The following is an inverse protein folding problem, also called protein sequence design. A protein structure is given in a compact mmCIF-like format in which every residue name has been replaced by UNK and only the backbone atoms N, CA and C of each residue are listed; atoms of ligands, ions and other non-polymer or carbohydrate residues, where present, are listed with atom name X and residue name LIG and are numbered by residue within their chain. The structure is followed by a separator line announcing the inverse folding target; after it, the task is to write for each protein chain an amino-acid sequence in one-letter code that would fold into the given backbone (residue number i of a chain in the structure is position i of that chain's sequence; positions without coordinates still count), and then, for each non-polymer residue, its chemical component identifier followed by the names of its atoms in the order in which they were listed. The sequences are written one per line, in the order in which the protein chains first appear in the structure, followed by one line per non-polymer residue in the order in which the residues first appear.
data_IF_173101667704
#
_entry.id   IF_173101667704
#
_cell.length_a   1.000
_cell.length_b   1.000
_cell.length_c   1.000
_cell.angle_alpha   90.00
_cell.angle_beta   90.00
_cell.angle_gamma   90.00
#
_symmetry.space_group_name_H-M   'P 1'
#
loop_
_entity.id
_entity.type
_entity.pdbx_description
1 polymer ?
#
# COMPACT_ATOMS: atom_id res chain seq x y z
N UNK A 1 20.34 39.30 -9.04
CA UNK A 1 20.12 38.01 -10.36
C UNK A 1 20.84 37.53 -10.38
N UNK A 2 22.74 37.51 -10.30
CA UNK A 2 23.57 36.63 -10.33
C UNK A 2 23.49 35.45 -9.23
N UNK A 3 23.22 36.38 -8.17
CA UNK A 3 22.59 34.90 -6.60
C UNK A 3 21.48 33.89 -6.64
N UNK A 4 20.52 34.17 -7.39
CA UNK A 4 19.43 33.52 -7.90
C UNK A 4 19.59 32.75 -8.95
N UNK A 5 20.93 32.53 -9.60
CA UNK A 5 20.40 31.55 -10.93
C UNK A 5 21.74 30.88 -10.38
N UNK A 6 23.12 31.47 -9.22
CA UNK A 6 23.96 29.92 -8.69
C UNK A 6 22.69 29.21 -7.67
N UNK A 7 21.89 29.73 -6.96
CA UNK A 7 20.98 28.86 -6.30
C UNK A 7 20.43 27.89 -7.25
N UNK A 8 19.68 28.13 -8.02
CA UNK A 8 19.27 27.47 -8.60
C UNK A 8 19.91 26.03 -9.45
N UNK A 9 21.20 26.60 -9.88
CA UNK A 9 21.73 25.30 -10.58
C UNK A 9 22.12 24.27 -9.80
N UNK A 10 22.56 25.08 -8.05
CA UNK A 10 23.02 24.12 -7.13
C UNK A 10 21.71 23.37 -6.35
N UNK A 11 21.02 23.55 -6.69
CA UNK A 11 19.46 22.91 -6.12
C UNK A 11 19.11 21.82 -7.70
N UNK A 12 19.57 22.33 -9.07
CA UNK A 12 19.22 21.60 -10.25
C UNK A 12 20.25 20.68 -10.17
N UNK A 13 21.34 20.71 -9.38
CA UNK A 13 22.45 19.26 -9.82
C UNK A 13 22.33 18.63 -8.25
N UNK A 14 21.90 19.17 -7.11
CA UNK A 14 21.74 17.99 -5.78
C UNK A 14 20.44 17.09 -6.64
N UNK A 15 19.41 17.88 -7.49
CA UNK A 15 18.11 16.72 -7.59
C UNK A 15 18.57 15.84 -8.93
N UNK A 16 19.41 16.74 -9.95
CA UNK A 16 20.00 15.36 -10.82
C UNK A 16 20.80 14.13 -10.21
N UNK A 17 21.75 14.80 -9.04
CA UNK A 17 22.47 13.79 -8.24
C UNK A 17 21.48 12.93 -7.56
N UNK A 18 20.32 13.07 -7.01
CA UNK A 18 19.24 12.44 -6.09
C UNK A 18 18.75 11.59 -6.95
N UNK A 19 17.95 11.84 -8.59
CA UNK A 19 18.03 10.95 -9.15
C UNK A 19 18.82 9.97 -10.22
N UNK A 20 19.58 10.20 -10.31
CA UNK A 20 21.01 9.13 -10.19
C UNK A 20 21.19 8.02 -9.18
N UNK A 21 21.04 8.61 -8.10
CA UNK A 21 21.17 7.81 -7.21
C UNK A 21 20.29 6.81 -7.06
N UNK A 22 19.14 7.04 -7.24
CA UNK A 22 17.86 6.55 -7.20
C UNK A 22 17.53 5.55 -8.22
N UNK A 23 18.49 5.46 -9.49
CA UNK A 23 18.64 4.74 -10.25
C UNK A 23 17.15 5.75 -11.44
N UNK A 24 16.82 6.70 -11.51
CA UNK A 24 15.79 7.11 -12.31
C UNK A 24 16.56 8.04 -12.77
N UNK A 25 15.20 8.83 -14.12
CA UNK A 25 15.88 9.98 -14.80
C UNK A 25 15.14 10.81 -13.34
N UNK A 26 15.84 12.29 -14.19
CA UNK A 26 15.38 13.44 -13.41
C UNK A 26 13.71 13.45 -13.36
N UNK A 27 13.30 13.28 -14.63
CA UNK A 27 11.83 13.55 -14.81
C UNK A 27 11.03 12.70 -14.09
N UNK A 28 11.47 10.82 -14.14
CA UNK A 28 10.58 9.95 -12.77
C UNK A 28 10.81 10.51 -11.48
N UNK A 29 11.68 11.15 -11.34
CA UNK A 29 12.13 11.56 -9.58
C UNK A 29 11.18 12.51 -9.60
N UNK A 30 11.01 13.72 -10.30
CA UNK A 30 10.09 14.99 -10.25
C UNK A 30 8.77 14.52 -10.29
N UNK A 31 8.07 13.47 -10.82
CA UNK A 31 7.06 12.63 -10.59
C UNK A 31 6.96 11.85 -9.72
N UNK A 32 8.03 11.09 -9.28
CA UNK A 32 7.90 10.40 -7.85
C UNK A 32 7.21 11.30 -6.80
N UNK A 33 8.29 12.67 -6.76
CA UNK A 33 8.10 13.28 -5.57
C UNK A 33 6.74 14.44 -5.87
N UNK A 34 5.76 14.53 -6.96
CA UNK A 34 4.75 14.92 -7.13
C UNK A 34 3.32 14.14 -6.78
N UNK A 35 3.67 12.70 -7.40
CA UNK A 35 3.41 11.96 -6.44
C UNK A 35 3.07 11.44 -5.30
N UNK A 36 3.94 12.18 -4.45
CA UNK A 36 4.10 11.86 -2.85
C UNK A 36 3.40 13.22 -2.38
N UNK A 37 3.72 14.53 -2.86
CA UNK A 37 2.71 15.45 -2.80
C UNK A 37 1.80 15.26 -2.36
N UNK A 38 1.14 14.83 -3.62
CA UNK A 38 -0.31 14.43 -4.70
C UNK A 38 -1.26 13.79 -3.32
N UNK A 39 -0.32 12.45 -3.03
CA UNK A 39 -0.93 11.58 -1.50
C UNK A 39 -0.79 12.31 -0.37
N UNK A 40 0.27 13.02 -0.08
CA UNK A 40 -0.16 13.74 0.83
C UNK A 40 -1.06 15.00 1.20
N UNK A 41 -2.04 15.47 -0.39
CA UNK A 41 -2.73 16.65 -0.66
C UNK A 41 -2.22 17.71 -0.15
N UNK A 42 -1.06 17.89 -0.50
CA UNK A 42 0.18 19.08 -0.19
C UNK A 42 -0.85 20.30 -1.68
N UNK A 43 -0.34 21.43 -0.83
CA UNK A 43 -0.69 22.77 -1.90
C UNK A 43 0.09 22.63 -3.31
N UNK A 44 -0.20 22.62 -4.38
CA UNK A 44 0.31 23.06 -5.58
C UNK A 44 1.83 23.70 -5.62
N UNK A 45 3.15 22.84 -6.12
CA UNK A 45 4.54 23.54 -5.82
C UNK A 45 4.88 22.90 -5.21
N UNK A 46 4.49 22.24 -3.87
CA UNK A 46 5.21 21.20 -2.95
C UNK A 46 5.83 20.24 -3.28
N UNK A 47 5.34 19.76 -4.40
CA UNK A 47 6.73 19.04 -4.95
C UNK A 47 8.11 19.02 -5.32
N UNK A 48 8.53 20.42 -5.38
CA UNK A 48 9.69 20.78 -5.34
C UNK A 48 10.24 20.99 -3.91
N UNK A 49 9.33 21.07 -2.61
CA UNK A 49 10.22 20.79 -1.80
C UNK A 49 10.47 19.59 -1.20
N UNK A 50 9.32 18.88 -1.42
CA UNK A 50 9.93 17.32 -1.50
C UNK A 50 11.08 16.91 -2.22
N UNK A 51 11.09 16.63 -3.19
CA UNK A 51 12.12 16.65 -3.76
C UNK A 51 13.52 17.56 -3.89
N UNK A 52 13.70 18.47 -3.59
CA UNK A 52 14.41 19.11 -2.35
C UNK A 52 14.91 18.49 -0.64
N UNK A 53 13.87 17.76 -0.55
CA UNK A 53 14.15 17.44 0.74
C UNK A 53 14.98 15.72 1.00
N UNK A 54 14.02 15.81 -0.39
CA UNK A 54 15.00 13.53 -0.67
C UNK A 54 15.77 13.90 -0.86
N UNK A 55 16.87 15.02 -1.80
CA UNK A 55 17.41 15.11 -2.42
C UNK A 55 19.08 15.76 -1.62
N UNK A 56 18.77 16.79 -0.50
CA UNK A 56 19.54 17.83 0.61
C UNK A 56 19.03 16.86 1.82
N UNK A 57 18.54 16.64 2.36
CA UNK A 57 18.33 15.71 3.75
C UNK A 57 19.35 14.15 4.04
N UNK A 58 19.74 14.77 5.13
CA UNK A 58 20.07 13.32 5.74
C UNK A 58 19.39 12.21 5.78
N UNK A 59 19.26 11.43 5.63
CA UNK A 59 18.73 10.07 5.17
C UNK A 59 18.05 9.91 7.18
N UNK A 60 16.74 9.95 7.60
CA UNK A 60 16.66 9.66 8.65
C UNK A 60 17.22 8.26 9.23
N UNK A 61 17.52 7.80 10.73
CA UNK A 61 17.65 6.91 11.29
C UNK A 61 16.35 6.28 11.60
N UNK A 62 16.21 4.36 11.09
CA UNK A 62 15.09 3.89 11.21
C UNK A 62 15.64 3.01 11.86
N UNK A 63 14.88 2.46 13.44
CA UNK A 63 15.11 1.39 13.82
C UNK A 63 13.42 0.80 14.25
N UNK A 64 13.53 -0.71 13.20
CA UNK A 64 12.23 -1.32 12.91
C UNK A 64 12.42 -2.51 14.32
N UNK A 65 11.51 -2.19 14.69
CA UNK A 65 11.35 -3.87 16.08
C UNK A 65 9.92 -4.75 15.23
N UNK A 66 10.43 -5.98 15.59
CA UNK A 66 9.02 -6.57 15.43
C UNK A 66 8.53 -7.75 16.79
N UNK A 67 7.70 -7.94 16.46
CA UNK A 67 6.82 -8.69 18.07
C UNK A 67 5.41 -9.79 17.76
N UNK A 68 4.58 -9.57 18.07
CA UNK A 68 3.29 -10.42 17.83
C UNK A 68 3.29 -9.95 16.05
N UNK A 69 3.88 -10.54 14.96
CA UNK A 69 3.33 -10.48 13.73
C UNK A 69 3.54 -11.10 12.95
N UNK A 70 3.36 -11.21 11.76
CA UNK A 70 3.02 -12.18 10.24
C UNK A 70 4.15 -11.33 9.38
N UNK A 71 4.97 -10.43 9.83
CA UNK A 71 5.95 -10.08 8.72
C UNK A 71 4.89 -9.40 7.38
N UNK A 72 3.87 -9.19 7.55
CA UNK A 72 3.15 -8.77 7.01
C UNK A 72 3.01 -7.32 6.36
N UNK A 73 3.66 -6.51 6.90
CA UNK A 73 3.92 -5.05 7.00
C UNK A 73 4.87 -4.77 6.44
N UNK A 74 6.35 -5.49 6.76
CA UNK A 74 7.45 -5.36 6.06
C UNK A 74 7.34 -6.00 4.40
N UNK A 75 6.62 -6.95 4.39
CA UNK A 75 6.13 -7.67 2.96
C UNK A 75 5.61 -6.45 2.35
N UNK A 76 4.15 -6.05 2.71
CA UNK A 76 3.95 -5.01 2.03
C UNK A 76 4.69 -3.87 1.47
N UNK A 77 5.89 -3.27 2.04
CA UNK A 77 7.16 -2.51 1.79
C UNK A 77 7.72 -3.37 0.11
N UNK A 78 8.03 -4.43 -0.14
CA UNK A 78 8.27 -5.33 -0.62
C UNK A 78 7.72 -4.92 -2.21
N UNK A 79 6.35 -4.56 -1.77
CA UNK A 79 5.48 -4.94 -3.10
C UNK A 79 5.55 -3.30 -3.61
N UNK A 80 6.07 -2.36 -2.84
CA UNK A 80 6.32 -0.89 -3.50
C UNK A 80 6.96 -0.69 -5.08
N UNK A 81 6.52 -0.60 -5.89
CA UNK A 81 7.54 -0.03 -7.38
C UNK A 81 8.16 1.06 -7.22
N UNK A 82 7.22 2.27 -6.58
CA UNK A 82 8.61 3.96 -6.70
C UNK A 82 8.15 4.10 -5.54
N UNK A 83 9.39 4.56 -4.18
CA UNK A 83 10.64 4.03 -5.12
C UNK A 83 10.67 2.16 -4.54
N UNK A 84 11.03 1.44 -5.34
CA UNK A 84 11.55 0.20 -4.75
C UNK A 84 11.98 0.22 -3.01
N UNK A 85 11.68 -0.78 -2.63
CA UNK A 85 12.37 -1.19 -1.43
C UNK A 85 13.39 -1.32 -0.88
N UNK A 86 14.59 -1.46 -2.34
CA UNK A 86 15.42 -1.11 -1.88
C UNK A 86 16.34 -0.24 -1.88
N UNK A 87 15.71 1.15 -3.20
CA UNK A 87 15.83 2.28 -3.34
C UNK A 87 15.13 3.17 -1.46
N UNK A 88 14.37 2.78 -1.10
CA UNK A 88 14.12 3.08 0.02
C UNK A 88 14.71 3.34 1.06
N UNK A 89 15.57 1.65 1.64
CA UNK A 89 16.41 1.93 2.33
C UNK A 89 17.77 2.25 1.96
N UNK A 90 18.10 1.83 0.77
CA UNK A 90 19.89 2.52 0.22
C UNK A 90 19.72 4.29 -0.19
N UNK A 91 18.43 4.85 -0.26
CA UNK A 91 18.72 5.90 -0.34
C UNK A 91 17.61 6.98 0.21
N UNK A 92 16.36 6.83 0.94
CA UNK A 92 15.69 7.47 1.35
C UNK A 92 15.79 7.47 2.80
N UNK A 93 15.72 6.10 3.10
CA UNK A 93 15.96 6.13 4.92
C UNK A 93 17.36 5.55 5.29
N UNK A 94 17.96 5.70 6.22
CA UNK A 94 18.74 5.22 6.92
C UNK A 94 18.35 3.76 7.77
N UNK A 95 18.01 2.44 7.35
CA UNK A 95 17.41 1.56 7.64
C UNK A 95 18.71 0.51 8.64
N UNK A 96 18.44 1.05 10.28
CA UNK A 96 20.08 1.04 11.54
C UNK A 96 19.44 -0.62 12.18
N UNK A 97 18.38 -0.83 11.94
CA UNK A 97 17.86 -1.97 12.67
C UNK A 97 16.64 -2.35 11.92
N UNK A 98 16.50 -3.82 11.47
CA UNK A 98 15.44 -4.37 11.11
C UNK A 98 15.59 -5.89 11.33
N UNK A 99 14.41 -7.06 12.06
CA UNK A 99 15.30 -7.96 12.16
C UNK A 99 14.82 -9.29 11.21
N UNK A 100 13.98 -8.65 9.96
CA UNK A 100 14.05 -9.61 8.95
C UNK A 100 14.98 -9.63 8.16
N UNK A 101 14.88 -7.97 7.56
CA UNK A 101 15.76 -8.03 6.44
C UNK A 101 17.54 -7.67 7.02
N UNK A 102 17.92 -7.58 8.19
CA UNK A 102 19.36 -7.59 8.23
C UNK A 102 20.12 -8.64 8.29
N UNK A 103 21.32 -8.72 7.33
CA UNK A 103 22.19 -9.90 7.93
C UNK A 103 23.10 -9.85 8.89
N UNK A 104 22.97 -9.05 9.79
CA UNK A 104 23.68 -9.37 11.24
C UNK A 104 22.47 -9.91 12.43
N UNK A 105 23.48 -10.65 13.28
CA UNK A 105 22.40 -11.37 14.14
C UNK A 105 22.92 -11.22 15.58
N UNK A 106 21.95 -11.61 16.71
CA UNK A 106 22.55 -12.29 17.85
C UNK A 106 23.21 -10.23 18.32
N UNK A 107 24.32 -10.81 19.23
CA UNK A 107 25.34 -10.01 19.47
C UNK A 107 25.56 -8.73 18.71
N UNK A 108 25.62 -8.61 17.43
CA UNK A 108 26.24 -7.72 16.36
C UNK A 108 25.02 -6.84 16.42
N UNK A 109 23.79 -7.65 15.95
CA UNK A 109 22.61 -7.02 15.48
C UNK A 109 22.28 -5.41 16.85
N UNK A 110 22.03 -6.28 18.36
CA UNK A 110 22.33 -6.02 19.32
C UNK A 110 22.94 -4.25 19.60
N UNK A 111 24.05 -4.78 19.22
CA UNK A 111 25.10 -3.44 19.63
C UNK A 111 24.88 -2.72 18.05
N UNK A 112 24.45 -3.07 16.45
CA UNK A 112 24.42 -1.52 16.03
C UNK A 112 22.78 -1.03 16.11
N UNK A 113 21.55 -1.77 17.18
CA UNK A 113 20.64 -1.12 17.54
C UNK A 113 21.12 0.50 18.78
N UNK A 114 21.62 -0.08 19.15
CA UNK A 114 22.37 0.27 20.78
C UNK A 114 23.25 1.67 20.38
N UNK A 115 24.26 1.53 19.11
CA UNK A 115 25.29 2.33 18.60
C UNK A 115 24.19 3.12 17.64
N UNK A 116 23.11 2.77 16.71
CA UNK A 116 22.10 3.59 15.87
C UNK A 116 21.14 4.98 17.19
N UNK A 117 20.98 3.88 18.03
CA UNK A 117 20.19 5.07 19.55
C UNK A 117 20.57 6.45 19.74
N UNK A 118 21.96 5.54 19.85
CA UNK A 118 23.13 6.87 20.81
C UNK A 118 23.38 7.90 19.96
N UNK A 119 24.28 7.49 18.65
CA UNK A 119 24.21 8.29 17.68
C UNK A 119 23.40 9.44 16.74
N UNK A 120 22.01 8.71 16.87
CA UNK A 120 21.34 9.47 16.64
C UNK A 120 20.15 9.58 17.65
N UNK A 121 20.65 9.99 18.97
CA UNK A 121 19.27 10.13 20.05
C UNK A 121 18.46 11.86 19.64
N UNK A 122 17.11 11.42 19.92
CA UNK A 122 16.51 12.07 19.59
C UNK A 122 15.83 12.53 17.84
N UNK A 123 16.26 12.13 17.12
CA UNK A 123 16.71 12.21 15.72
C UNK A 123 16.39 11.06 15.16
N UNK A 124 15.89 9.83 15.17
CA UNK A 124 15.53 8.05 14.80
C UNK A 124 14.66 8.08 15.16
N UNK A 125 13.81 7.34 13.96
CA UNK A 125 12.31 7.27 13.94
C UNK A 125 12.09 5.57 14.06
N UNK A 126 11.04 5.50 14.93
CA UNK A 126 11.26 4.10 15.47
C UNK A 126 9.70 3.65 15.16
N UNK A 127 10.06 2.52 13.90
CA UNK A 127 8.40 1.73 13.68
C UNK A 127 8.71 0.73 14.62
N UNK A 128 7.58 0.12 14.73
CA UNK A 128 6.85 -1.09 15.69
C UNK A 128 5.92 -1.62 14.58
N UNK A 129 6.76 -3.22 14.04
CA UNK A 129 5.56 -3.77 13.67
C UNK A 129 5.09 -5.32 14.69
N UNK A 130 3.77 -5.34 14.66
CA UNK A 130 3.18 -6.60 15.59
C UNK A 130 2.85 -5.64 16.60
N UNK A 131 1.68 -6.66 17.77
CA UNK A 131 1.18 -6.62 18.74
C UNK A 131 2.01 -6.41 19.72
N UNK A 132 1.79 -5.78 20.97
CA UNK A 132 2.53 -6.24 22.59
C UNK A 132 2.07 -6.99 23.30
N UNK A 133 2.66 -8.16 23.52
CA UNK A 133 2.12 -9.10 24.33
C UNK A 133 2.16 -8.13 25.92
N UNK A 134 1.18 -8.25 27.05
CA UNK A 134 1.13 -7.39 28.49
C UNK A 134 1.07 -8.50 29.35
N UNK A 135 0.29 -9.49 29.18
CA UNK A 135 0.21 -10.50 30.24
C UNK A 135 1.45 -11.18 30.67
N UNK A 136 1.45 -11.49 31.67
CA UNK A 136 2.71 -11.99 32.63
C UNK A 136 4.00 -11.27 31.95
N UNK A 137 3.99 -10.15 31.95
CA UNK A 137 5.21 -9.20 31.88
C UNK A 137 5.77 -9.43 30.98
N UNK A 138 4.83 -9.59 29.65
CA UNK A 138 5.26 -9.78 28.43
C UNK A 138 6.04 -10.95 28.13
N UNK A 139 6.51 -11.83 28.99
CA UNK A 139 6.82 -13.42 28.56
C UNK A 139 6.93 -13.42 26.99
N UNK A 140 5.58 -13.24 26.17
CA UNK A 140 5.33 -14.38 25.41
C UNK A 140 5.83 -13.56 23.95
N UNK A 141 6.62 -12.79 24.25
CA UNK A 141 7.38 -12.22 22.73
C UNK A 141 8.58 -11.35 23.44
N UNK A 142 9.76 -12.22 23.24
CA UNK A 142 11.06 -11.68 23.62
C UNK A 142 12.28 -11.46 22.61
N UNK A 143 13.07 -10.47 22.45
CA UNK A 143 13.88 -10.22 21.24
C UNK A 143 14.87 -9.58 22.08
N UNK A 144 16.24 -10.25 21.54
CA UNK A 144 17.46 -10.38 22.14
C UNK A 144 17.88 -10.58 23.98
N UNK A 145 17.04 -11.37 24.85
CA UNK A 145 16.66 -11.13 25.91
C UNK A 145 15.60 -10.81 26.43
N UNK A 146 15.20 -9.61 26.07
CA UNK A 146 13.86 -8.01 26.37
C UNK A 146 13.05 -8.95 26.21
N UNK A 147 11.74 -8.32 26.71
CA UNK A 147 10.48 -8.58 26.49
C UNK A 147 10.40 -7.51 25.24
N UNK A 148 9.03 -7.66 24.71
CA UNK A 148 8.59 -6.66 23.45
C UNK A 148 8.30 -5.58 24.16
N UNK A 149 7.65 -5.34 25.70
CA UNK A 149 7.12 -4.35 26.44
C UNK A 149 9.01 -3.34 26.80
N UNK A 150 9.92 -4.13 27.10
CA UNK A 150 10.89 -3.42 27.80
C UNK A 150 11.82 -2.42 26.23
N UNK A 151 11.85 -3.97 25.19
CA UNK A 151 12.23 -2.79 23.83
C UNK A 151 11.58 -1.82 23.65
N UNK A 152 9.93 -1.76 23.53
CA UNK A 152 9.08 -0.78 23.19
C UNK A 152 9.86 0.62 24.09
N UNK A 153 9.47 0.34 25.14
CA UNK A 153 9.83 1.56 26.02
C UNK A 153 11.42 2.13 25.92
N UNK A 154 12.44 1.03 25.81
CA UNK A 154 13.70 1.53 25.78
C UNK A 154 13.71 2.29 24.41
N UNK A 155 13.26 1.85 23.48
CA UNK A 155 13.79 2.37 21.63
C UNK A 155 12.90 3.66 22.16
N UNK A 156 11.85 3.83 22.43
CA UNK A 156 10.99 5.09 22.33
C UNK A 156 11.09 5.82 23.39
N UNK A 157 12.61 5.87 24.30
CA UNK A 157 12.43 7.12 25.23
C UNK A 157 13.29 8.32 24.35
N UNK A 158 13.94 7.86 23.39
CA UNK A 158 14.39 9.27 22.67
C UNK A 158 13.98 9.41 20.87
N UNK A 159 13.56 8.36 20.92
CA UNK A 159 12.82 8.51 19.33
C UNK A 159 12.36 9.88 19.06
N UNK A 160 12.72 10.19 17.53
CA UNK A 160 12.09 11.86 17.11
C UNK A 160 10.46 11.54 16.85
N UNK A 161 10.36 10.51 16.45
CA UNK A 161 8.87 9.74 16.18
C UNK A 161 8.77 7.91 16.39
N UNK A 162 7.35 8.01 16.91
CA UNK A 162 7.03 6.30 17.04
C UNK A 162 6.28 6.22 15.75
N UNK A 163 6.15 4.98 14.84
CA UNK A 163 5.46 5.19 13.95
C UNK A 163 4.73 3.38 14.35
N UNK A 164 3.73 3.17 14.39
CA UNK A 164 2.91 1.78 14.71
C UNK A 164 2.58 1.44 13.69
N UNK A 165 3.17 0.46 12.80
CA UNK A 165 2.70 0.38 11.32
C UNK A 165 2.06 -1.44 11.23
N UNK A 166 0.84 -1.36 10.75
CA UNK A 166 0.11 -2.50 10.93
C UNK A 166 -0.59 -2.18 11.62
N UNK A 167 -2.17 -2.90 11.76
CA UNK A 167 -3.38 -2.85 12.55
C UNK A 167 -2.49 -3.67 13.97
N UNK A 168 -1.46 -4.40 13.89
CA UNK A 168 -1.47 -5.00 14.96
C UNK A 168 -0.92 -4.52 16.10
N UNK A 169 0.03 -3.31 15.59
CA UNK A 169 0.91 -2.58 16.02
C UNK A 169 0.41 -1.53 16.67
N UNK A 170 -1.05 -0.52 16.18
CA UNK A 170 -1.53 0.19 16.05
C UNK A 170 -2.54 0.08 17.31
N UNK A 171 -3.45 -1.59 17.58
CA UNK A 171 -4.21 -1.67 18.82
C UNK A 171 -4.53 -3.04 18.69
N UNK A 172 -3.50 -3.69 18.40
CA UNK A 172 -3.51 -5.50 19.02
C UNK A 172 -3.41 -6.17 17.75
N UNK A 173 -4.37 -5.82 16.50
CA UNK A 173 -4.77 -6.20 15.28
C UNK A 173 -5.29 -7.98 15.83
N UNK A 174 -5.00 -8.39 14.70
CA UNK A 174 -5.23 -10.29 14.93
C UNK A 174 -4.62 -10.69 16.30
N UNK A 175 -3.73 -10.70 16.73
CA UNK A 175 -3.19 -11.09 18.15
C UNK A 175 -4.45 -10.78 18.83
N UNK A 176 -4.94 -10.14 19.41
CA UNK A 176 -5.51 -8.92 20.08
C UNK A 176 -7.19 -9.99 19.94
N UNK A 177 -7.66 -10.70 19.01
CA UNK A 177 -8.91 -10.65 19.01
C UNK A 177 -9.12 -11.89 20.20
N UNK A 178 -10.40 -12.20 20.01
CA UNK A 178 -10.61 -12.64 21.46
C UNK A 178 -10.36 -14.41 21.27
N UNK A 179 -9.87 -14.98 22.49
CA UNK A 179 -10.02 -14.85 23.66
C UNK A 179 -9.07 -13.80 24.51
N UNK A 180 -8.16 -13.38 23.08
CA UNK A 180 -6.66 -12.71 23.40
C UNK A 180 -5.52 -13.22 24.26
N UNK A 181 -5.13 -14.53 24.21
CA UNK A 181 -4.72 -15.11 25.25
C UNK A 181 -3.46 -14.49 25.75
N UNK A 182 -2.32 -14.00 25.10
CA UNK A 182 -1.21 -13.36 25.52
C UNK A 182 -1.66 -12.13 26.00
N UNK A 183 -2.59 -11.57 26.13
CA UNK A 183 -2.45 -10.15 26.39
C UNK A 183 -2.52 -8.91 25.26
N UNK A 184 -2.46 -9.05 24.17
CA UNK A 184 -1.72 -7.99 22.84
C UNK A 184 -2.97 -7.13 22.84
N UNK A 185 -1.73 -5.99 22.80
CA UNK A 185 -1.84 -4.26 22.89
C UNK A 185 -1.41 -3.75 21.97
N UNK A 186 -2.08 -2.28 21.41
CA UNK A 186 -1.25 -1.51 20.24
C UNK A 186 0.00 -0.77 21.22
N UNK A 187 0.84 0.03 20.50
CA UNK A 187 1.76 0.59 21.09
C UNK A 187 1.70 2.03 21.75
N UNK A 188 0.29 2.29 21.37
CA UNK A 188 0.22 3.72 21.87
C UNK A 188 -0.52 3.34 23.54
N UNK A 189 -1.47 2.59 23.95
CA UNK A 189 -1.02 1.57 25.18
C UNK A 189 -0.49 1.42 25.97
N UNK A 190 0.50 0.68 25.36
CA UNK A 190 1.51 -0.16 26.32
C UNK A 190 2.92 1.30 26.38
N UNK A 191 3.16 2.56 25.78
CA UNK A 191 3.51 3.87 26.14
C UNK A 191 2.53 4.51 27.07
N UNK A 192 1.59 4.43 27.13
CA UNK A 192 0.62 5.65 27.51
C UNK A 192 0.74 7.05 26.54
N UNK A 193 1.23 6.83 25.84
CA UNK A 193 1.32 8.49 25.13
C UNK A 193 1.13 7.85 23.57
N UNK A 194 0.26 9.18 22.96
CA UNK A 194 0.28 9.07 21.29
C UNK A 194 1.34 8.76 20.47
N UNK A 195 1.11 7.84 19.29
CA UNK A 195 2.01 7.92 18.42
C UNK A 195 1.05 7.71 16.97
N UNK A 196 2.26 7.78 15.63
CA UNK A 196 1.20 7.52 14.83
C UNK A 196 0.95 6.17 14.77
N UNK A 197 0.17 6.25 14.14
CA UNK A 197 -0.62 4.82 13.63
C UNK A 197 -0.94 4.80 12.01
N UNK A 198 -0.31 3.36 11.36
CA UNK A 198 -0.63 3.23 10.11
C UNK A 198 -1.27 1.98 10.00
N UNK A 199 -2.77 2.21 10.07
CA UNK A 199 -2.81 0.42 10.21
C UNK A 199 -3.83 0.08 8.74
N UNK A 200 -3.68 -1.13 8.40
CA UNK A 200 -3.90 -2.31 7.47
C UNK A 200 -3.16 -3.50 8.29
N UNK A 201 -3.87 -4.47 7.36
CA UNK A 201 -2.96 -5.81 7.36
C UNK A 201 -3.04 -6.36 5.94
N UNK A 202 -1.76 -6.30 5.72
CA UNK A 202 -1.12 -5.16 5.79
C UNK A 202 -1.83 -3.80 5.12
N UNK A 203 -0.89 -2.93 5.77
CA UNK A 203 -1.18 -1.13 5.31
C UNK A 203 -0.71 -1.32 4.19
N UNK A 204 -0.66 -0.24 3.01
CA UNK A 204 -0.54 0.19 2.08
C UNK A 204 0.63 0.97 2.13
N UNK A 205 1.84 0.25 1.37
CA UNK A 205 3.35 0.56 1.61
C UNK A 205 3.35 2.53 1.72
N UNK A 206 2.50 3.15 0.38
CA UNK A 206 2.73 4.55 0.39
C UNK A 206 2.25 5.13 1.27
N UNK A 207 1.35 4.53 2.06
CA UNK A 207 1.13 5.56 3.99
C UNK A 207 2.40 5.94 4.80
N UNK A 208 3.47 4.69 4.65
CA UNK A 208 4.25 4.68 5.19
C UNK A 208 5.26 5.59 4.96
N UNK A 209 5.26 5.44 3.62
CA UNK A 209 6.79 5.98 2.61
C UNK A 209 6.40 7.54 2.97
N UNK A 210 4.75 8.23 2.44
CA UNK A 210 4.55 9.71 2.18
C UNK A 210 4.41 10.11 4.37
N UNK A 211 4.26 9.36 4.91
CA UNK A 211 4.26 9.81 6.66
C UNK A 211 5.81 9.98 6.85
N UNK A 212 6.86 8.97 6.38
CA UNK A 212 8.38 9.30 6.67
C UNK A 212 8.61 10.51 5.59
N UNK A 213 8.70 10.74 4.30
CA UNK A 213 9.03 11.65 3.56
C UNK A 213 8.19 13.21 3.82
N UNK A 214 6.84 12.98 4.37
CA UNK A 214 6.55 13.81 5.09
C UNK A 214 7.40 14.72 6.35
N UNK A 215 7.68 14.01 7.06
CA UNK A 215 8.83 14.02 8.30
C UNK A 215 10.07 14.43 7.85
N UNK A 216 10.51 14.28 6.48
CA UNK A 216 11.68 14.21 6.35
C UNK A 216 11.79 15.61 5.88
N UNK A 217 10.25 16.20 5.25
CA UNK A 217 10.30 17.78 3.90
C UNK A 217 10.34 18.61 5.20
N UNK A 218 9.42 18.38 6.27
CA UNK A 218 8.65 19.71 6.85
C UNK A 218 9.52 19.54 8.56
N UNK A 219 10.19 18.56 8.89
CA UNK A 219 10.48 18.62 10.09
C UNK A 219 9.77 18.07 11.10
N UNK A 220 8.29 17.59 11.04
CA UNK A 220 7.09 17.49 12.13
C UNK A 220 6.13 15.76 10.85
N UNK A 221 5.84 15.29 12.00
CA UNK A 221 4.37 14.71 11.30
C UNK A 221 3.24 14.83 11.00
N UNK A 222 2.71 14.25 9.98
CA UNK A 222 1.44 14.92 9.12
C UNK A 222 0.26 15.10 10.32
N UNK A 223 -1.26 15.80 9.98
CA UNK A 223 -1.95 15.89 10.96
C UNK A 223 -2.56 14.29 10.86
N UNK A 224 -2.42 14.08 12.26
CA UNK A 224 -3.35 12.71 12.64
C UNK A 224 -5.40 12.94 13.08
N UNK A 225 -5.57 11.65 12.86
CA UNK A 225 -7.02 11.70 13.67
C UNK A 225 -6.82 11.37 15.20
N UNK A 226 -7.69 10.93 15.48
CA UNK A 226 -7.86 10.90 17.07
C UNK A 226 -7.80 9.25 17.28
N UNK A 227 -7.25 8.55 16.32
CA UNK A 227 -6.66 7.54 16.37
C UNK A 227 -5.13 7.21 16.16
N UNK A 228 -4.86 8.70 15.77
CA UNK A 228 -3.09 8.97 15.54
C UNK A 228 -2.82 8.33 14.10
N UNK A 229 -3.78 8.32 13.03
CA UNK A 229 -3.91 8.00 12.12
C UNK A 229 -3.51 9.61 10.64
N UNK A 230 -2.21 9.22 9.87
CA UNK A 230 -2.49 10.42 9.24
C UNK A 230 -4.07 10.48 8.12
N UNK A 231 -3.99 11.35 8.68
CA UNK A 231 -5.77 12.36 7.55
C UNK A 231 -5.00 12.16 6.19
N UNK A 232 -4.35 11.99 5.76
CA UNK A 232 -4.17 12.30 4.20
C UNK A 232 -4.51 10.62 3.58
N UNK A 233 -4.22 9.74 4.77
CA UNK A 233 -4.85 8.24 3.99
C UNK A 233 -5.76 7.61 4.71
N UNK A 234 -6.56 8.45 6.07
CA UNK A 234 -7.57 7.98 7.19
C UNK A 234 -9.04 8.57 7.04
N UNK A 235 -8.64 10.00 6.46
CA UNK A 235 -10.06 10.92 6.23
C UNK A 235 -11.52 10.53 5.85
N UNK A 236 -11.38 9.67 4.34
CA UNK A 236 -12.29 9.28 4.19
C UNK A 236 -13.13 7.72 4.08
N UNK A 237 -13.86 7.49 4.32
CA UNK A 237 -14.36 6.16 4.19
C UNK A 237 -14.33 5.29 2.97
N UNK A 238 -14.05 4.17 2.80
CA UNK A 238 -13.81 3.22 1.47
C UNK A 238 -14.78 3.48 0.60
N UNK A 239 -16.31 3.35 1.55
CA UNK A 239 -17.15 3.07 1.03
C UNK A 239 -17.73 4.54 -0.16
N UNK A 240 -17.07 5.70 0.03
CA UNK A 240 -17.66 6.88 -0.63
C UNK A 240 -16.86 6.26 -2.17
N UNK A 241 -15.57 5.99 -2.24
CA UNK A 241 -14.84 6.15 -3.07
C UNK A 241 -14.18 4.58 -3.75
N UNK A 242 -15.52 3.41 -3.03
CA UNK A 242 -15.45 2.25 -3.78
C UNK A 242 -16.33 2.06 -5.36
N UNK A 243 -15.48 1.83 -6.64
CA UNK A 243 -15.77 1.11 -8.06
C UNK A 243 -16.94 0.46 -7.82
N UNK A 244 -17.48 -0.07 -6.59
CA UNK A 244 -18.56 -0.83 -6.15
C UNK A 244 -20.03 0.36 -5.69
N UNK A 245 -19.67 1.65 -5.57
CA UNK A 245 -20.61 2.32 -4.62
C UNK A 245 -21.81 2.12 -5.54
N UNK A 246 -21.90 2.73 -7.05
CA UNK A 246 -22.76 2.93 -7.75
C UNK A 246 -23.72 1.32 -7.58
N UNK A 247 -23.18 0.22 -7.32
CA UNK A 247 -24.12 -0.95 -7.47
C UNK A 247 -25.02 -0.84 -6.00
N UNK A 248 -24.25 -0.01 -4.80
CA UNK A 248 -24.79 0.04 -3.65
C UNK A 248 -26.12 0.63 -3.57
N UNK A 249 -25.89 1.77 -4.40
CA UNK A 249 -26.85 2.63 -4.50
C UNK A 249 -27.81 2.60 -5.15
N UNK A 250 -28.24 1.90 -6.22
CA UNK A 250 -29.13 1.12 -6.81
C UNK A 250 -29.65 0.04 -6.60
N UNK A 251 -28.93 -0.34 -5.40
CA UNK A 251 -29.45 -1.80 -4.73
C UNK A 251 -29.23 -3.22 -5.43
N UNK A 252 -27.70 -3.43 -5.95
CA UNK A 252 -27.21 -4.61 -6.59
C UNK A 252 -26.34 -5.07 -5.44
N UNK A 253 -26.33 -6.29 -5.19
CA UNK A 253 -25.59 -6.87 -4.13
C UNK A 253 -25.03 -8.23 -4.34
N UNK A 254 -24.02 -8.57 -4.62
CA UNK A 254 -23.44 -9.80 -4.47
C UNK A 254 -24.18 -10.53 -3.37
N UNK A 255 -24.75 -11.93 -3.35
CA UNK A 255 -25.49 -12.45 -2.29
C UNK A 255 -24.72 -13.56 -1.61
N UNK A 256 -23.63 -14.24 -2.92
CA UNK A 256 -22.96 -15.48 -2.32
C UNK A 256 -21.81 -15.28 -3.14
N UNK A 257 -20.55 -15.78 -2.53
CA UNK A 257 -19.49 -15.82 -3.39
C UNK A 257 -19.69 -16.75 -3.93
N UNK A 258 -18.91 -16.14 -5.73
CA UNK A 258 -19.14 -16.89 -7.03
C UNK A 258 -20.30 -16.90 -7.50
N UNK A 259 -21.69 -16.05 -7.06
CA UNK A 259 -22.57 -15.78 -7.60
C UNK A 259 -22.73 -14.84 -8.72
N UNK A 260 -23.98 -14.38 -9.49
CA UNK A 260 -24.07 -13.62 -10.75
C UNK A 260 -23.77 -12.03 -10.07
N UNK A 261 -24.40 -11.69 -9.67
CA UNK A 261 -23.39 -10.21 -9.15
C UNK A 261 -22.71 -10.38 -8.29
N UNK A 262 -21.81 -11.34 -7.65
CA UNK A 262 -20.24 -11.40 -7.54
C UNK A 262 -19.39 -11.26 -8.73
N UNK A 263 -19.92 -12.20 -9.82
CA UNK A 263 -18.99 -11.90 -10.84
C UNK A 263 -19.41 -10.93 -11.59
N UNK A 264 -20.49 -10.19 -11.67
CA UNK A 264 -20.46 -9.14 -12.07
C UNK A 264 -19.96 -8.30 -11.66
N UNK A 265 -19.57 -8.01 -10.15
CA UNK A 265 -18.66 -6.99 -9.55
C UNK A 265 -19.80 -6.17 -8.73
N UNK A 266 -21.17 -6.50 -8.32
CA UNK A 266 -22.12 -5.89 -7.70
C UNK A 266 -21.44 -6.06 -6.42
N UNK A 267 -21.95 -4.71 -5.52
CA UNK A 267 -21.56 -4.25 -4.45
C UNK A 267 -21.75 -5.60 -2.74
N UNK A 268 -20.55 -6.04 -2.34
CA UNK A 268 -20.10 -7.09 -1.52
C UNK A 268 -20.77 -6.26 -0.20
N UNK A 269 -21.53 -5.88 0.20
CA UNK A 269 -22.30 -4.96 1.78
C UNK A 269 -22.46 -6.47 2.39
N UNK A 270 -23.58 -7.23 1.57
CA UNK A 270 -24.61 -8.30 1.73
C UNK A 270 -23.15 -9.77 2.46
N UNK A 271 -22.28 -9.35 1.56
CA UNK A 271 -21.14 -10.50 1.83
C UNK A 271 -20.44 -9.53 3.18
N UNK A 272 -20.85 -8.69 4.10
CA UNK A 272 -20.49 -8.44 5.13
C UNK A 272 -18.84 -7.35 5.18
N UNK A 273 -19.17 -6.57 4.11
CA UNK A 273 -18.01 -5.55 3.48
C UNK A 273 -18.10 -4.29 4.82
N UNK A 274 -17.10 -4.51 5.32
CA UNK A 274 -16.30 -3.70 6.66
C UNK A 274 -16.59 -1.96 5.76
N UNK A 275 -16.66 -1.92 4.66
CA UNK A 275 -16.23 -0.35 3.93
C UNK A 275 -17.10 0.29 4.28
N UNK A 276 -18.48 0.08 4.10
CA UNK A 276 -19.50 1.86 5.21
C UNK A 276 -19.41 2.29 6.64
N UNK A 277 -18.36 1.76 7.41
CA UNK A 277 -17.92 1.72 8.45
C UNK A 277 -16.12 2.26 8.77
N UNK A 278 -15.48 1.85 7.69
CA UNK A 278 -13.82 2.01 7.75
C UNK A 278 -13.33 2.82 6.89
N UNK A 279 -12.36 3.85 7.56
CA UNK A 279 -11.59 4.82 6.82
C UNK A 279 -10.51 4.59 6.60
N UNK A 280 -9.84 4.29 5.12
CA UNK A 280 -9.08 4.43 4.55
C UNK A 280 -9.27 5.07 2.98
N UNK A 281 -7.19 4.55 2.37
CA UNK A 281 -7.36 4.73 1.13
C UNK A 281 -7.27 3.85 -0.25
N UNK A 282 -7.90 2.55 0.59
CA UNK A 282 -7.24 1.63 -0.39
C UNK A 282 -7.72 1.70 -1.90
N UNK A 283 -9.09 2.63 -2.05
CA UNK A 283 -9.85 2.35 -2.93
C UNK A 283 -9.72 3.22 -3.70
N UNK A 284 -8.40 4.09 -3.50
CA UNK A 284 -8.27 5.47 -4.57
C UNK A 284 -6.38 4.88 -4.68
N UNK A 285 -5.89 5.04 -3.77
CA UNK A 285 -4.36 4.09 -3.52
C UNK A 285 -4.03 3.11 -3.64
N UNK A 286 -4.39 2.34 -4.57
CA UNK A 286 -4.12 0.75 -4.71
C UNK A 286 -2.46 0.33 -4.13
N UNK A 287 -2.71 -0.85 -3.76
CA UNK A 287 -1.33 -1.42 -3.94
C UNK A 287 -0.93 -1.83 -4.98
N UNK A 288 0.72 -2.37 -4.90
CA UNK A 288 1.42 -1.93 -6.32
C UNK A 288 1.43 -2.85 -7.05
N UNK A 289 2.43 -3.20 -7.54
CA UNK A 289 3.23 -4.60 -8.21
C UNK A 289 1.87 -5.66 -8.72
N UNK A 290 0.78 -5.18 -8.81
CA UNK A 290 -0.05 -6.30 -9.32
C UNK A 290 -0.36 -6.00 -10.08
N UNK A 291 0.11 -5.63 -11.50
CA UNK A 291 -0.08 -4.83 -12.80
C UNK A 291 -0.08 -3.21 -12.59
N UNK A 292 -1.93 -2.68 -12.64
CA UNK A 292 -2.12 -1.45 -12.15
C UNK A 292 -2.25 -1.32 -11.25
N UNK A 293 -1.69 -1.96 -10.14
CA UNK A 293 -2.61 -2.21 -8.46
C UNK A 293 -3.42 -2.66 -8.06
N UNK A 294 -3.81 -2.76 -7.24
CA UNK A 294 -5.73 -3.39 -6.44
C UNK A 294 -5.56 -3.49 -5.48
N UNK A 295 -6.94 -4.06 -5.05
CA UNK A 295 -7.21 -3.90 -3.57
C UNK A 295 -8.22 -4.82 -2.80
N UNK A 296 -8.62 -5.27 -1.91
CA UNK A 296 -9.34 -6.75 -1.85
C UNK A 296 -10.76 -6.77 -2.75
N UNK A 297 -11.63 -5.57 -2.29
CA UNK A 297 -12.93 -5.06 -2.80
C UNK A 297 -12.90 -5.20 -4.48
N UNK A 298 -11.58 -4.64 -4.78
CA UNK A 298 -11.72 -4.82 -6.07
C UNK A 298 -11.42 -6.47 -6.37
N UNK A 299 -10.74 -6.94 -6.21
CA UNK A 299 -10.57 -8.61 -6.48
C UNK A 299 -11.93 -9.52 -5.69
N UNK A 300 -13.06 -9.23 -5.57
CA UNK A 300 -13.91 -9.61 -4.88
C UNK A 300 -14.13 -10.15 -3.79
N UNK A 301 -13.08 -9.61 -2.75
CA UNK A 301 -13.18 -10.23 -1.41
C UNK A 301 -14.00 -8.74 -0.51
N UNK A 302 -15.11 -9.22 0.32
CA UNK A 302 -15.27 -7.78 1.08
C UNK A 302 -14.50 -7.24 2.04
N UNK A 303 -14.51 -6.01 2.07
CA UNK A 303 -13.97 -5.26 2.85
C UNK A 303 -13.88 -5.73 4.50
N UNK A 304 -12.43 -6.52 5.10
CA UNK A 304 -12.61 -6.59 6.31
C UNK A 304 -12.57 -5.26 7.92
N UNK A 305 -12.66 -4.18 7.64
CA UNK A 305 -12.13 -3.35 8.39
C UNK A 305 -11.18 -3.48 9.05
N UNK A 306 -9.98 -3.43 8.31
CA UNK A 306 -8.57 -3.92 9.38
C UNK A 306 -8.07 -2.75 9.27
N UNK A 307 -8.23 -1.27 8.91
CA UNK A 307 -7.92 0.14 9.34
C UNK A 307 -8.47 0.97 10.12
N UNK A 308 -10.03 -0.21 10.91
CA UNK A 308 -10.53 0.59 11.89
C UNK A 308 -10.88 -0.38 12.86
N UNK A 309 -10.17 0.87 14.72
CA UNK A 309 -10.43 -0.11 15.84
C UNK A 309 -11.59 -0.21 16.09
N UNK A 310 -11.78 -1.53 16.56
CA UNK A 310 -13.02 -1.88 17.11
C UNK A 310 -14.41 -2.59 15.84
N UNK A 311 -13.60 -2.47 15.03
CA UNK A 311 -14.23 -3.45 13.18
C UNK A 311 -13.51 -4.73 12.99
N UNK A 312 -12.04 -4.19 12.13
CA UNK A 312 -10.94 -5.06 12.19
C UNK A 312 -10.79 -6.14 12.97
N UNK A 313 -10.77 -7.57 12.65
CA UNK A 313 -10.43 -8.40 14.20
C UNK A 313 -11.48 -8.84 15.68
N UNK A 314 -12.52 -7.68 15.22
CA UNK A 314 -13.53 -7.77 16.85
C UNK A 314 -14.72 -7.85 16.08
N UNK A 315 -14.85 -7.91 14.98
CA UNK A 315 -16.45 -7.99 14.42
C UNK A 315 -16.31 -9.00 13.58
N UNK A 316 -17.49 -10.42 13.41
CA UNK A 316 -17.56 -11.07 12.37
C UNK A 316 -17.03 -11.04 11.25
N UNK A 317 -16.34 -11.48 10.27
CA UNK A 317 -16.03 -10.56 9.00
C UNK A 317 -17.50 -10.87 8.38
N UNK A 318 -18.40 -11.63 8.31
CA UNK A 318 -19.60 -12.04 7.31
C UNK A 318 -20.64 -11.04 7.99
N UNK A 319 -20.62 -10.17 9.30
CA UNK A 319 -21.45 -10.04 9.77
C UNK A 319 -21.80 -8.17 9.00
N UNK A 320 -23.06 -7.56 9.00
CA UNK A 320 -23.45 -7.06 8.18
C UNK A 320 -22.42 -5.41 8.85
N UNK A 321 -22.10 -4.44 7.87
CA UNK A 321 -21.34 -3.46 8.60
C UNK A 321 -22.59 -2.30 8.98
N UNK A 322 -22.08 -1.37 9.93
CA UNK A 322 -23.08 -0.01 10.22
C UNK A 322 -22.60 0.94 8.81
N UNK A 323 -23.96 1.54 8.10
CA UNK A 323 -23.59 2.69 7.84
C UNK A 323 -23.69 3.95 7.90
N UNK A 324 -22.80 4.49 7.89
CA UNK A 324 -22.74 5.37 8.30
C UNK A 324 -22.56 6.70 7.21
N UNK A 325 -22.35 6.47 5.62
CA UNK A 325 -22.83 7.88 5.04
C UNK A 325 -23.83 7.14 3.89
N UNK A 326 -25.11 6.95 3.63
CA UNK A 326 -25.92 6.19 2.77
C UNK A 326 -26.32 7.38 1.52
N UNK A 327 -25.81 8.84 1.48
CA UNK A 327 -25.87 9.82 0.19
C UNK A 327 -25.25 8.87 -1.11
N UNK A 328 -25.54 9.01 -1.87
CA UNK A 328 -24.82 8.76 -3.41
C UNK A 328 -23.62 9.53 -3.74
N UNK A 329 -22.39 9.15 -3.74
CA UNK A 329 -21.66 9.49 -4.00
C UNK A 329 -21.61 11.04 -5.38
N UNK A 330 -20.90 11.73 -5.03
CA UNK A 330 -21.18 12.43 -5.96
C UNK A 330 -20.34 12.55 -7.39
N UNK A 331 -18.93 11.76 -7.06
CA UNK A 331 -18.03 11.53 -7.42
C UNK A 331 -17.98 10.31 -8.94
N UNK A 332 -18.90 9.48 -8.71
CA UNK A 332 -19.39 7.96 -9.47
C UNK A 332 -20.99 7.97 -9.84
N UNK A 333 -20.67 7.71 -10.75
CA UNK A 333 -22.00 8.18 -11.69
C UNK A 333 -23.03 6.94 -11.61
N UNK A 334 -24.56 7.47 -11.32
CA UNK A 334 -25.40 6.39 -10.57
C UNK A 334 -25.67 5.53 -11.90
N UNK A 335 -25.93 4.15 -11.70
CA UNK A 335 -26.60 3.40 -12.26
C UNK A 335 -27.87 3.57 -12.31
N UNK A 336 -27.97 4.03 -14.27
CA UNK A 336 -29.29 4.16 -14.70
C UNK A 336 -29.09 2.94 -15.35
N UNK A 337 -30.55 2.37 -14.35
CA UNK A 337 -31.45 1.22 -15.32
C UNK A 337 -32.09 1.95 -16.40
N UNK A 338 -31.72 1.69 -17.71
CA UNK A 338 -32.78 1.97 -18.91
C UNK A 338 -33.48 0.95 -18.70
N UNK A 339 -34.72 1.81 -18.10
CA UNK A 339 -36.21 1.14 -18.41
C UNK A 339 -36.77 0.52 -20.02
N UNK A 340 -36.40 -0.61 -20.04
CA UNK A 340 -36.10 -1.08 -21.39
C UNK A 340 -36.97 -0.42 -22.45
N UNK A 341 -36.19 0.50 -23.29
CA UNK A 341 -36.24 0.99 -24.41
C UNK A 341 -36.19 -0.62 -25.50
N UNK A 342 -37.29 -1.31 -25.31
CA UNK A 342 -36.82 -2.42 -26.69
C UNK A 342 -35.96 -2.01 -27.31
N UNK A 343 -34.93 -2.49 -27.15
CA UNK A 343 -33.77 -2.18 -28.55
C UNK A 343 -34.82 -1.99 -29.75
N UNK A 344 -34.91 -1.25 -30.68
CA UNK A 344 -35.20 -1.79 -31.98
C UNK A 344 -34.77 -2.71 -32.42
N UNK A 345 -35.50 -3.62 -33.16
CA UNK A 345 -34.99 -4.40 -34.09
C UNK A 345 -33.82 -4.53 -35.10
N UNK A 346 -33.81 -3.21 -35.31
CA UNK A 346 -32.24 -2.14 -35.98
C UNK A 346 -31.55 -2.56 -34.61
N UNK A 347 -31.37 -1.47 -34.13
CA UNK A 347 -30.00 -1.37 -32.72
C UNK A 347 -29.76 -3.17 -32.51
N UNK A 348 -30.80 -4.23 -32.29
CA UNK A 348 -30.07 -4.92 -31.96
C UNK A 348 -29.31 -5.81 -33.22
N UNK A 349 -29.77 -5.69 -34.74
CA UNK A 349 -29.26 -5.86 -35.49
C UNK A 349 -27.55 -5.02 -35.70
N UNK A 350 -27.47 -4.03 -35.56
CA UNK A 350 -26.37 -3.31 -35.84
C UNK A 350 -25.36 -3.85 -34.86
N UNK A 351 -25.84 -3.89 -33.20
CA UNK A 351 -25.08 -4.37 -32.25
C UNK A 351 -24.75 -5.57 -32.71
N UNK A 352 -26.05 -7.07 -33.25
CA UNK A 352 -25.08 -8.30 -33.95
C UNK A 352 -24.14 -8.19 -35.09
N UNK A 353 -24.27 -7.05 -36.08
CA UNK A 353 -23.63 -7.03 -37.27
C UNK A 353 -22.39 -6.39 -36.75
N UNK A 354 -22.09 -5.71 -35.56
CA UNK A 354 -20.70 -4.87 -35.11
C UNK A 354 -20.27 -6.14 -34.49
N UNK A 355 -20.70 -6.96 -33.55
CA UNK A 355 -20.33 -8.01 -33.17
C UNK A 355 -20.18 -9.46 -33.99
N UNK A 356 -20.54 -9.06 -35.50
CA UNK A 356 -20.66 -10.63 -36.43
C UNK A 356 -18.71 -10.26 -36.56
N UNK A 357 -18.60 -8.76 -37.29
CA UNK A 357 -17.60 -8.49 -38.05
C UNK A 357 -16.10 -8.12 -37.21
N UNK A 358 -16.73 -8.14 -35.38
CA UNK A 358 -15.56 -8.32 -34.75
C UNK A 358 -14.79 -9.51 -34.43
N UNK A 359 -16.02 -10.46 -34.68
CA UNK A 359 -15.82 -12.05 -34.03
C UNK A 359 -14.83 -12.97 -35.30
N UNK A 360 -15.56 -12.13 -36.86
CA UNK A 360 -15.06 -12.58 -38.35
C UNK A 360 -13.68 -12.15 -38.65
N UNK A 361 -13.76 -10.92 -38.23
CA UNK A 361 -12.21 -10.14 -38.16
C UNK A 361 -10.98 -10.54 -37.26
N UNK A 362 -11.49 -11.07 -35.92
CA UNK A 362 -10.67 -11.52 -34.65
C UNK A 362 -9.87 -13.33 -35.53
N UNK A 363 -11.24 -13.85 -36.00
CA UNK A 363 -11.20 -15.37 -36.20
C UNK A 363 -10.01 -15.28 -37.77
N UNK A 364 -10.43 -14.15 -38.78
CA UNK A 364 -9.79 -13.98 -39.76
C UNK A 364 -7.79 -13.67 -39.41
N UNK A 365 -7.77 -12.92 -38.63
CA UNK A 365 -6.58 -12.31 -37.88
C UNK A 365 -5.81 -13.40 -37.00
N UNK A 366 -6.61 -14.31 -36.48
CA UNK A 366 -6.08 -15.59 -35.90
C UNK A 366 -5.29 -16.88 -36.35
N UNK A 367 -6.28 -16.57 -37.47
CA UNK A 367 -6.08 -17.93 -38.74
C UNK A 367 -4.75 -17.46 -39.41
N UNK A 368 -4.86 -15.73 -40.30
CA UNK A 368 -3.23 -15.79 -40.84
C UNK A 368 -2.62 -15.79 -39.86
N UNK A 369 -2.38 -15.66 -38.54
CA UNK A 369 -1.15 -15.31 -37.86
C UNK A 369 -1.10 -16.54 -37.74
N UNK A 370 -1.83 -18.08 -37.08
CA UNK A 370 -1.32 -19.60 -37.51
C UNK A 370 -0.76 -19.90 -38.40
N UNK A 371 -1.51 -19.20 -40.17
CA UNK A 371 -0.74 -19.98 -41.19
C UNK A 371 0.53 -19.06 -41.18
N UNK A 372 1.17 -17.80 -40.41
CA UNK A 372 2.42 -17.59 -41.17
C UNK A 372 3.37 -18.14 -39.59
N UNK A 373 2.52 -18.73 -38.77
CA UNK A 373 3.69 -19.53 -37.89
C UNK A 373 4.23 -20.82 -38.35
N UNK A 374 3.23 -21.69 -39.28
CA UNK A 374 3.05 -22.87 -40.00
C UNK A 374 4.69 -22.52 -41.05
N UNK A 375 3.98 -21.86 -41.41
CA UNK A 375 5.36 -21.22 -43.02
C UNK A 375 6.32 -21.23 -42.59
N UNK A 376 6.71 -20.42 -40.99
CA UNK A 376 8.04 -20.18 -40.26
C UNK A 376 8.65 -21.44 -39.91
N UNK A 377 7.99 -22.60 -39.71
CA UNK A 377 8.13 -23.89 -38.95
C UNK A 377 8.67 -24.36 -40.11
N UNK A 378 7.81 -24.72 -40.95
CA UNK A 378 8.22 -25.62 -42.08
C UNK A 378 9.63 -24.77 -43.10
N UNK A 379 9.48 -24.01 -43.04
CA UNK A 379 10.65 -23.21 -43.77
C UNK A 379 12.24 -23.49 -42.69
N UNK A 380 11.97 -23.43 -41.06
CA UNK A 380 13.25 -23.93 -40.28
C UNK A 380 13.28 -25.89 -40.69
N UNK A 381 12.25 -26.15 -40.92
CA UNK A 381 11.93 -27.65 -40.76
C UNK A 381 13.26 -28.19 -41.89
N UNK A 382 13.23 -27.20 -42.94
CA UNK A 382 13.49 -27.62 -44.07
C UNK A 382 15.51 -27.33 -44.65
N UNK A 383 15.21 -26.00 -44.04
CA UNK A 383 17.06 -25.55 -43.23
C UNK A 383 17.62 -26.74 -42.70
N UNK A 384 17.10 -26.90 -41.40
CA UNK A 384 17.77 -27.78 -40.36
C UNK A 384 17.85 -29.36 -41.40
N UNK A 385 17.23 -29.98 -42.19
CA UNK A 385 17.14 -30.84 -43.42
C UNK A 385 18.46 -30.57 -43.99
N UNK A 386 18.15 -29.18 -44.83
CA UNK A 386 19.64 -29.28 -45.87
C UNK A 386 20.87 -28.75 -45.23
N UNK A 387 20.94 -28.63 -43.74
CA UNK A 387 22.39 -28.52 -42.85
C UNK A 387 22.93 -29.84 -42.79
N UNK A 388 21.45 -30.83 -42.40
CA UNK A 388 22.26 -32.53 -42.08
C UNK A 388 22.11 -33.34 -43.65
N UNK A 389 22.11 -33.16 -44.77
CA UNK A 389 22.53 -33.12 -45.43
C UNK A 389 23.63 -32.80 -46.84
N UNK A 390 24.53 -32.09 -45.82
CA UNK A 390 25.93 -31.26 -46.40
C UNK A 390 26.69 -31.79 -45.62
N UNK A 391 26.36 -32.72 -43.69
CA UNK A 391 27.36 -33.25 -43.04
C UNK A 391 27.56 -34.86 -43.30
N UNK A 392 27.62 -35.56 -44.32
CA UNK A 392 27.15 -36.83 -45.07
C UNK A 392 28.54 -37.10 -46.28
#
# INVERSE_FOLDING_TARGET
MANTNLIALERDEKISAAAERLSMSRREFLQFCAALAATLGLPQGADAAVAEAVATKKRPSVIWLHFQECTGCTESMLRAEHPTLEKLILDVISLDYHETLFAAAGHQVEAARHAAMAENKGQYILVIEGAIPTRDNGIYCKVGGKTAIELTRECAADAAAVIAIGSCASWGGMPSTDPNPTGAKGVAEVLGKPVVTIPGCPPNPYNFLSTVVHFLTFGKLPDVDHLGRPKFAYSRLIHENCERRAHFDAGRFAMEFGDAGHRQGYCLYKLGCKGPETYANCSVILFGDAGAGTWPVACGHPCIGCTEQGVGFQKPIHSLAKLKNIEPSAFLPRIVEEQGAGASLGAAALLAAVAGAAAGGGAMLTRNLGLSHQAEELEKAKQDQAKQSTEV
#
